data_IF_459601159987
#
_entry.id   IF_459601159987
#
_cell.length_a   1.000
_cell.length_b   1.000
_cell.length_c   1.000
_cell.angle_alpha   90.00
_cell.angle_beta   90.00
_cell.angle_gamma   90.00
#
_symmetry.space_group_name_H-M   'P 1'
#
loop_
_entity.id
_entity.type
_entity.pdbx_description
1 polymer ?
#
# COMPACT_ATOMS: atom_id res chain seq x y z
N UNK A 1 23.67 4.09 -21.28
CA UNK A 1 22.26 3.35 -20.34
C UNK A 1 23.16 2.58 -19.21
N UNK A 2 23.33 2.30 -18.07
CA UNK A 2 24.09 1.63 -17.31
C UNK A 2 22.56 0.11 -16.33
N UNK A 3 23.35 -0.61 -15.95
CA UNK A 3 22.16 -1.87 -15.97
C UNK A 3 21.45 -0.84 -14.37
N UNK A 4 22.49 -0.28 -13.98
CA UNK A 4 21.47 0.36 -12.43
C UNK A 4 20.71 0.98 -12.72
N UNK A 5 20.55 1.72 -14.11
CA UNK A 5 20.13 3.15 -14.68
C UNK A 5 18.46 1.73 -14.55
N UNK A 6 18.71 0.79 -15.81
CA UNK A 6 17.63 -0.35 -15.83
C UNK A 6 16.72 -0.11 -14.49
N UNK A 7 17.62 -0.62 -13.42
CA UNK A 7 16.79 -1.68 -12.13
C UNK A 7 16.20 -0.24 -11.71
N UNK A 8 16.98 1.12 -11.44
CA UNK A 8 16.21 2.31 -11.03
C UNK A 8 14.64 2.24 -11.56
N UNK A 9 14.77 2.32 -13.01
CA UNK A 9 13.49 2.56 -13.58
C UNK A 9 12.72 1.07 -13.80
N UNK A 10 12.94 0.27 -13.39
CA UNK A 10 12.15 -0.92 -12.97
C UNK A 10 11.68 -0.87 -11.77
N UNK A 11 12.45 0.04 -10.69
CA UNK A 11 11.74 -0.19 -9.13
C UNK A 11 10.53 0.85 -9.15
N UNK A 12 10.96 2.02 -10.26
CA UNK A 12 9.74 3.31 -10.39
C UNK A 12 8.68 2.77 -10.88
N UNK A 13 8.71 1.87 -11.96
CA UNK A 13 7.38 1.60 -12.46
C UNK A 13 6.99 0.30 -11.28
N UNK A 14 7.41 -0.37 -10.91
CA UNK A 14 6.44 -1.30 -9.30
C UNK A 14 6.38 -0.43 -8.26
N UNK A 15 6.96 1.08 -7.84
CA UNK A 15 6.29 1.43 -7.43
C UNK A 15 4.66 2.21 -7.65
N UNK A 16 5.05 2.68 -8.95
CA UNK A 16 3.15 3.04 -9.07
C UNK A 16 2.45 2.22 -9.65
N UNK A 17 2.74 0.93 -10.18
CA UNK A 17 1.75 -0.20 -9.80
C UNK A 17 1.39 -0.81 -8.31
N UNK A 18 2.68 -0.68 -7.51
CA UNK A 18 1.69 -1.19 -5.95
C UNK A 18 0.78 0.39 -5.60
N UNK A 19 0.99 1.68 -5.35
CA UNK A 19 0.27 2.67 -5.26
C UNK A 19 -0.90 2.56 -5.93
N UNK A 20 -0.90 2.45 -7.31
CA UNK A 20 -1.88 2.39 -7.80
C UNK A 20 -2.97 0.54 -7.31
N UNK A 21 -2.57 -0.43 -7.09
CA UNK A 21 -2.65 -1.28 -6.13
C UNK A 21 -3.16 -0.80 -4.86
N UNK A 22 -2.61 -0.44 -4.18
CA UNK A 22 -3.15 -0.09 -2.64
C UNK A 22 -4.37 0.60 -2.38
N UNK A 23 -4.42 1.58 -3.83
CA UNK A 23 -5.25 2.84 -4.05
C UNK A 23 -6.83 2.20 -3.90
N UNK A 24 -6.70 0.77 -5.40
CA UNK A 24 -7.86 -0.23 -5.50
C UNK A 24 -7.94 -1.00 -3.96
N UNK A 25 -7.33 -1.78 -4.08
CA UNK A 25 -7.63 -2.60 -1.96
C UNK A 25 -7.86 -1.96 -0.92
N UNK A 26 -7.60 -0.17 -0.54
CA UNK A 26 -8.05 0.57 -0.26
C UNK A 26 -9.04 0.94 -0.16
N UNK A 27 -10.08 1.11 -1.09
CA UNK A 27 -11.33 1.58 -1.57
C UNK A 27 -12.47 0.06 -1.35
N UNK A 28 -11.67 -0.95 -1.80
CA UNK A 28 -12.03 -2.34 -1.72
C UNK A 28 -12.84 -2.46 -0.44
N UNK A 29 -11.25 -2.43 0.80
CA UNK A 29 -11.99 -2.34 2.22
C UNK A 29 -12.93 -1.82 2.57
N UNK A 30 -12.54 -0.35 2.65
CA UNK A 30 -13.72 0.53 2.68
C UNK A 30 -14.86 0.31 2.11
N UNK A 31 -15.68 0.05 1.05
CA UNK A 31 -16.75 -0.61 0.50
C UNK A 31 -17.08 -1.20 1.44
N UNK A 32 -16.00 -2.25 2.27
CA UNK A 32 -16.47 -3.74 3.26
C UNK A 32 -16.89 -3.20 4.47
N UNK A 33 -16.10 -2.00 4.70
CA UNK A 33 -16.60 -1.33 6.27
C UNK A 33 -17.63 -0.68 6.06
N UNK A 34 -17.86 0.01 4.84
CA UNK A 34 -19.32 1.07 4.73
C UNK A 34 -20.10 -0.32 4.63
N UNK A 35 -20.78 -1.75 3.93
CA UNK A 35 -21.54 -2.14 4.12
C UNK A 35 -21.55 -2.67 5.72
N UNK A 36 -21.40 -2.35 6.60
CA UNK A 36 -21.16 -2.86 7.71
C UNK A 36 -21.40 -4.19 8.02
N UNK A 37 -21.97 -4.74 9.32
CA UNK A 37 -22.20 -5.87 9.91
C UNK A 37 -23.29 -6.56 9.45
N UNK A 38 -23.10 -7.53 8.01
CA UNK A 38 -24.06 -7.72 7.12
C UNK A 38 -24.78 -8.76 7.86
N UNK A 39 -24.27 -9.22 9.11
CA UNK A 39 -25.29 -10.01 10.14
C UNK A 39 -26.22 -9.42 10.86
N UNK A 40 -26.65 -7.93 10.90
CA UNK A 40 -27.86 -7.39 10.83
C UNK A 40 -29.22 -7.85 9.88
N UNK A 41 -28.37 -8.33 8.69
CA UNK A 41 -30.09 -8.92 7.72
C UNK A 41 -30.30 -10.24 8.15
N UNK A 42 -29.71 -10.77 8.99
CA UNK A 42 -30.27 -12.25 9.83
C UNK A 42 -30.87 -11.99 10.92
N UNK A 43 -31.43 -10.87 11.49
CA UNK A 43 -32.14 -10.97 12.18
C UNK A 43 -32.78 -11.79 13.61
N UNK A 44 -31.43 -12.48 13.84
CA UNK A 44 -31.52 -13.69 14.54
C UNK A 44 -31.60 -13.19 16.58
N UNK A 45 -32.47 -13.23 17.08
CA UNK A 45 -32.41 -12.33 18.35
C UNK A 45 -32.54 -13.77 19.06
N UNK A 46 -32.56 -15.19 18.43
CA UNK A 46 -32.79 -16.57 19.24
C UNK A 46 -31.86 -17.75 19.11
N UNK A 47 -32.23 -18.90 18.31
CA UNK A 47 -31.52 -20.15 18.53
C UNK A 47 -29.94 -19.64 18.04
N UNK A 48 -29.39 -18.79 17.34
CA UNK A 48 -28.50 -18.74 16.58
C UNK A 48 -27.76 -17.55 16.66
N UNK A 49 -28.60 -16.82 17.61
CA UNK A 49 -27.68 -15.79 17.95
C UNK A 49 -26.13 -15.77 18.37
N UNK A 50 -25.92 -16.66 19.28
CA UNK A 50 -24.58 -17.07 19.23
C UNK A 50 -23.82 -17.28 17.80
N UNK A 51 -24.25 -17.58 16.95
CA UNK A 51 -23.29 -17.88 15.84
C UNK A 51 -23.08 -16.95 15.36
N UNK A 52 -24.21 -16.45 15.22
CA UNK A 52 -24.02 -14.41 14.39
C UNK A 52 -22.85 -13.75 14.69
N UNK A 53 -23.06 -13.74 16.53
CA UNK A 53 -22.35 -13.24 17.27
C UNK A 53 -20.64 -13.13 16.80
N UNK A 54 -20.15 -14.74 16.89
CA UNK A 54 -18.75 -15.20 16.35
C UNK A 54 -18.58 -15.04 14.96
N UNK A 55 -19.61 -15.08 13.83
CA UNK A 55 -19.42 -14.41 12.16
C UNK A 55 -19.24 -12.89 13.08
N UNK A 56 -20.18 -12.10 13.00
CA UNK A 56 -19.83 -10.41 12.95
C UNK A 56 -18.05 -10.19 13.50
N UNK A 57 -17.84 -11.14 14.62
CA UNK A 57 -16.46 -10.73 15.05
C UNK A 57 -15.74 -11.13 14.25
N UNK A 58 -15.64 -12.51 14.03
CA UNK A 58 -14.65 -12.80 12.63
C UNK A 58 -14.91 -11.47 11.66
N UNK A 59 -15.63 -11.12 11.57
CA UNK A 59 -15.85 -10.07 10.44
C UNK A 59 -15.04 -8.88 10.39
N UNK A 60 -15.12 -8.29 11.80
CA UNK A 60 -14.67 -7.50 12.19
C UNK A 60 -13.27 -7.38 12.38
N UNK A 61 -12.80 -8.98 12.67
CA UNK A 61 -11.31 -9.08 12.88
C UNK A 61 -10.80 -9.16 11.43
N UNK A 62 -11.25 -9.79 10.56
CA UNK A 62 -11.40 -9.76 8.90
C UNK A 62 -10.95 -8.62 8.49
N UNK A 63 -11.62 -7.74 8.45
CA UNK A 63 -11.48 -6.18 8.22
C UNK A 63 -10.19 -5.28 9.26
N UNK A 64 -10.39 -5.51 10.23
CA UNK A 64 -9.13 -4.73 10.77
C UNK A 64 -7.40 -5.57 10.02
N UNK A 65 -7.84 -6.89 10.06
CA UNK A 65 -6.71 -7.30 9.26
C UNK A 65 -6.23 -6.80 7.35
N UNK A 66 -7.11 -6.51 6.99
CA UNK A 66 -7.29 -6.34 5.39
C UNK A 66 -6.90 -4.99 5.70
N UNK A 67 -7.67 -4.37 6.36
CA UNK A 67 -7.04 -2.49 6.35
C UNK A 67 -5.32 -2.43 6.84
N UNK A 68 -5.06 -3.13 8.05
CA UNK A 68 -3.63 -3.70 8.17
C UNK A 68 -2.81 -3.79 6.86
N UNK A 69 -3.20 -4.50 6.27
CA UNK A 69 -2.67 -5.19 4.92
C UNK A 69 -2.41 -4.00 3.66
N UNK A 70 -3.49 -3.44 3.69
CA UNK A 70 -3.54 -2.23 2.73
C UNK A 70 -2.55 -0.98 3.10
N UNK A 71 -2.43 -0.98 4.34
CA UNK A 71 -1.23 -0.06 4.84
C UNK A 71 -0.18 -0.39 4.31
N UNK A 72 0.07 -1.56 4.53
CA UNK A 72 1.54 -1.88 4.25
C UNK A 72 2.46 -2.39 2.76
N UNK A 73 0.71 -2.46 1.58
CA UNK A 73 1.06 -2.45 0.29
C UNK A 73 0.97 -0.78 0.27
N UNK A 74 0.64 0.40 0.96
CA UNK A 74 1.03 1.51 0.59
C UNK A 74 2.18 1.89 0.86
N UNK A 75 2.86 1.68 2.06
CA UNK A 75 3.88 2.10 2.69
C UNK A 75 4.72 1.39 1.76
N UNK A 76 4.79 0.23 1.11
CA UNK A 76 5.75 -0.45 0.27
C UNK A 76 5.68 0.24 -1.23
N UNK A 77 4.53 0.98 -1.45
CA UNK A 77 4.65 1.78 -2.88
C UNK A 77 5.28 3.31 -2.37
N UNK A 78 5.17 3.70 -1.34
CA UNK A 78 5.87 5.10 -1.17
C UNK A 78 7.69 4.87 -0.57
N UNK A 79 7.83 4.07 -0.03
CA UNK A 79 8.94 3.35 0.07
C UNK A 79 10.04 3.51 -1.16
N UNK A 80 8.88 2.52 -2.16
CA UNK A 80 10.17 2.68 -3.63
C UNK A 80 10.25 3.64 -4.16
N UNK A 81 8.89 4.69 -4.10
CA UNK A 81 8.94 5.77 -4.61
C UNK A 81 10.40 6.83 -4.09
N UNK A 82 10.09 6.64 -2.90
CA UNK A 82 11.72 7.42 -1.99
C UNK A 82 12.70 6.78 -2.86
N UNK A 83 13.24 5.59 -2.56
CA UNK A 83 14.58 5.04 -3.16
C UNK A 83 14.72 5.54 -4.75
N UNK A 84 13.94 5.52 -5.05
CA UNK A 84 14.10 6.75 -7.29
C UNK A 84 13.99 7.91 -6.79
N UNK A 85 13.24 8.54 -5.98
CA UNK A 85 13.66 10.21 -5.71
C UNK A 85 15.12 10.32 -5.15
N UNK A 86 15.39 9.59 -3.83
CA UNK A 86 16.70 9.64 -3.00
C UNK A 86 18.13 9.33 -3.95
N UNK A 87 17.71 8.32 -5.03
CA UNK A 87 18.65 7.82 -5.83
C UNK A 87 19.33 9.19 -6.99
N UNK A 88 17.96 9.67 -7.72
CA UNK A 88 18.22 10.90 -8.51
C UNK A 88 18.75 12.29 -7.82
N UNK A 89 18.24 12.53 -6.61
CA UNK A 89 18.92 13.31 -5.85
C UNK A 89 20.32 13.09 -5.58
N UNK A 90 20.61 12.11 -5.27
CA UNK A 90 22.25 11.59 -5.38
C UNK A 90 23.30 11.52 -6.66
N UNK A 91 21.97 11.29 -7.98
CA UNK A 91 23.20 11.52 -8.79
C UNK A 91 23.42 12.93 -9.57
N UNK A 92 22.22 13.81 -9.24
CA UNK A 92 22.16 15.51 -9.57
C UNK A 92 23.17 15.97 -8.70
N UNK A 93 23.51 15.64 -7.49
CA UNK A 93 24.25 16.54 -6.23
C UNK A 93 25.84 15.71 -6.87
N UNK A 94 26.01 14.50 -7.22
CA UNK A 94 26.85 14.22 -7.88
C UNK A 94 27.69 14.66 -9.12
N UNK A 95 26.78 14.86 -10.20
CA UNK A 95 27.17 15.52 -11.23
C UNK A 95 27.23 16.97 -10.84
N UNK A 96 27.01 17.49 -10.03
CA UNK A 96 27.24 18.97 -9.80
C UNK A 96 28.43 19.04 -9.41
N UNK A 97 28.86 18.34 -7.99
CA UNK A 97 29.72 17.97 -7.43
C UNK A 97 31.41 17.59 -8.48
N UNK A 98 31.26 16.90 -9.30
CA UNK A 98 31.55 16.29 -10.67
C UNK A 98 31.84 17.57 -11.38
N UNK A 99 31.22 18.43 -11.57
CA UNK A 99 31.47 19.28 -12.67
C UNK A 99 31.99 20.60 -11.72
N UNK A 100 32.46 21.05 -10.25
CA UNK A 100 32.72 21.74 -9.80
C UNK A 100 34.33 21.51 -9.72
N UNK A 101 34.89 20.16 -9.51
CA UNK A 101 35.75 19.39 -9.63
C UNK A 101 36.83 19.56 -11.02
N UNK A 102 35.67 19.67 -11.98
CA UNK A 102 36.47 19.97 -13.34
C UNK A 102 37.34 20.95 -13.70
N UNK A 103 36.38 22.14 -13.02
CA UNK A 103 37.30 23.82 -13.54
C UNK A 103 38.00 24.14 -11.93
N UNK A 104 38.15 23.29 -11.34
CA UNK A 104 39.39 23.78 -10.38
C UNK A 104 40.81 23.31 -10.86
#
# INVERSE_FOLDING_TARGET
MTGFEIALGAVGRESERVGAHSGEYEAAVRRLWERGDSVASWADDGLFAGIVAAYAECNQVSLMALTGVSGEIGHTGEALAGVVANTRTVEDVNAENARRVTWA
#
